data_IF_458837215888
#
_entry.id   IF_458837215888
#
_cell.length_a   1.000
_cell.length_b   1.000
_cell.length_c   1.000
_cell.angle_alpha   90.00
_cell.angle_beta   90.00
_cell.angle_gamma   90.00
#
_symmetry.space_group_name_H-M   'P 1'
#
loop_
_entity.id
_entity.type
_entity.pdbx_description
1 polymer ?
#
# COMPACT_ATOMS: atom_id res chain seq x y z
N UNK A 1 64.01 -60.29 10.20
CA UNK A 1 63.55 -59.55 10.57
C UNK A 1 62.55 -58.83 9.72
N UNK A 2 61.15 -58.68 10.25
CA UNK A 2 59.98 -58.41 9.38
C UNK A 2 59.21 -57.14 10.22
N UNK A 3 59.59 -55.83 9.47
CA UNK A 3 58.90 -54.55 9.67
C UNK A 3 57.24 -55.14 8.78
N UNK A 4 56.61 -54.59 9.97
CA UNK A 4 55.08 -54.66 10.10
C UNK A 4 55.03 -53.39 10.04
N UNK A 5 54.06 -53.12 8.38
CA UNK A 5 53.53 -51.56 8.26
C UNK A 5 51.60 -51.40 8.69
N UNK A 6 51.50 -50.65 9.77
CA UNK A 6 50.32 -50.37 9.73
C UNK A 6 49.49 -49.69 8.67
N UNK A 7 48.61 -50.02 8.48
CA UNK A 7 47.76 -49.72 7.40
C UNK A 7 46.56 -48.92 8.22
N UNK A 8 46.43 -47.30 8.51
CA UNK A 8 45.48 -46.29 8.88
C UNK A 8 43.94 -46.13 7.84
N UNK A 9 43.30 -46.93 7.99
CA UNK A 9 42.16 -46.49 7.38
C UNK A 9 41.40 -45.73 7.43
N UNK A 10 41.39 -44.58 7.11
CA UNK A 10 40.56 -43.43 7.60
C UNK A 10 39.28 -43.42 7.04
N UNK A 11 38.21 -43.45 7.95
CA UNK A 11 36.50 -43.70 7.55
C UNK A 11 35.97 -42.31 7.35
N UNK A 12 36.01 -42.02 6.37
CA UNK A 12 35.22 -40.35 6.12
C UNK A 12 33.90 -40.48 6.11
N UNK A 13 33.53 -40.18 7.15
CA UNK A 13 31.59 -40.06 7.59
C UNK A 13 31.24 -38.77 6.81
N UNK A 14 30.64 -38.80 5.47
CA UNK A 14 29.94 -38.50 4.93
C UNK A 14 28.96 -37.90 5.79
N UNK A 15 28.62 -37.11 6.52
CA UNK A 15 27.42 -36.59 7.06
C UNK A 15 26.51 -36.17 5.97
N UNK A 16 25.45 -36.51 5.58
CA UNK A 16 24.12 -36.23 5.59
C UNK A 16 23.18 -34.99 5.94
N UNK A 17 23.78 -33.74 5.91
CA UNK A 17 23.02 -32.76 6.39
C UNK A 17 21.76 -33.07 5.41
N UNK A 18 20.38 -33.45 5.87
CA UNK A 18 18.98 -33.23 5.48
C UNK A 18 19.17 -31.74 5.39
N UNK A 19 18.55 -31.33 4.40
CA UNK A 19 18.01 -30.07 4.29
C UNK A 19 16.44 -30.21 4.89
N UNK A 20 16.32 -29.71 6.06
CA UNK A 20 14.95 -29.62 6.13
C UNK A 20 14.04 -28.78 5.03
N UNK A 21 12.93 -29.51 5.16
CA UNK A 21 11.98 -28.63 3.87
C UNK A 21 11.70 -27.28 4.46
N UNK A 22 11.96 -26.12 3.81
CA UNK A 22 11.65 -24.63 4.63
C UNK A 22 10.55 -25.06 4.53
N UNK A 23 9.57 -24.29 5.58
CA UNK A 23 8.62 -24.21 6.48
C UNK A 23 7.34 -23.34 5.30
N UNK A 24 6.62 -24.08 5.24
CA UNK A 24 5.52 -23.09 4.62
C UNK A 24 5.36 -21.65 4.94
N UNK A 25 5.30 -20.75 4.53
CA UNK A 25 4.73 -19.62 5.10
C UNK A 25 3.54 -19.32 5.83
N UNK A 26 3.72 -19.13 7.03
CA UNK A 26 2.18 -19.08 7.80
C UNK A 26 1.04 -18.05 7.36
N UNK A 27 0.08 -18.48 6.84
CA UNK A 27 -1.02 -17.37 6.88
C UNK A 27 -1.03 -16.64 7.83
N UNK A 28 -1.14 -15.12 7.56
CA UNK A 28 -1.17 -13.60 8.19
C UNK A 28 -2.65 -13.63 8.92
N UNK A 29 -3.64 -14.20 8.22
CA UNK A 29 -5.35 -13.90 8.55
C UNK A 29 -5.81 -15.12 8.67
N UNK A 30 -6.56 -15.29 9.97
CA UNK A 30 -7.36 -16.68 9.93
C UNK A 30 -8.75 -16.33 9.01
N UNK A 31 -9.24 -15.02 9.20
CA UNK A 31 -10.40 -15.11 8.83
C UNK A 31 -10.25 -14.07 7.72
N UNK A 32 -10.92 -13.54 6.31
CA UNK A 32 -11.13 -12.56 5.58
C UNK A 32 -9.99 -12.88 4.41
N UNK A 33 -9.02 -12.37 3.73
CA UNK A 33 -8.40 -12.08 2.87
C UNK A 33 -6.97 -12.92 3.33
N UNK A 34 -6.26 -13.86 2.91
CA UNK A 34 -4.98 -14.80 3.14
C UNK A 34 -4.03 -13.84 2.33
N UNK A 35 -2.96 -13.97 2.67
CA UNK A 35 -1.38 -13.42 1.92
C UNK A 35 -0.90 -14.15 2.76
N UNK A 36 0.98 -13.69 1.82
CA UNK A 36 1.81 -14.08 2.39
C UNK A 36 2.78 -13.51 3.44
N UNK A 37 3.51 -14.05 3.70
CA UNK A 37 3.90 -13.84 4.95
C UNK A 37 5.06 -12.07 4.34
N UNK A 38 5.47 -11.33 5.18
CA UNK A 38 6.06 -10.04 4.99
C UNK A 38 7.80 -10.60 4.17
N UNK A 39 7.96 -9.87 2.93
CA UNK A 39 8.95 -9.97 2.25
C UNK A 39 10.19 -10.21 3.48
N UNK A 40 11.15 -10.98 3.19
CA UNK A 40 12.56 -10.72 4.22
C UNK A 40 13.81 -9.84 3.54
N UNK A 41 13.45 -9.49 2.38
CA UNK A 41 14.20 -8.29 1.43
C UNK A 41 14.41 -6.63 2.51
N UNK A 42 13.10 -6.80 2.81
CA UNK A 42 12.99 -5.46 3.89
C UNK A 42 13.66 -5.55 5.43
N UNK A 43 14.39 -6.55 5.39
CA UNK A 43 15.36 -6.52 6.41
C UNK A 43 16.86 -6.09 5.86
N UNK A 44 16.97 -5.63 4.98
CA UNK A 44 18.23 -4.80 3.91
C UNK A 44 17.76 -3.50 4.26
N UNK A 45 16.68 -3.13 4.83
CA UNK A 45 16.42 -1.34 5.14
C UNK A 45 16.15 -1.03 6.63
N UNK A 46 16.84 -0.77 7.55
CA UNK A 46 16.64 -0.83 9.06
C UNK A 46 15.26 0.36 9.12
N UNK A 47 14.18 -0.40 9.87
CA UNK A 47 12.76 0.26 10.01
C UNK A 47 12.92 1.64 10.48
N UNK A 48 13.40 2.31 11.11
CA UNK A 48 13.61 3.06 11.91
C UNK A 48 14.20 4.20 10.81
N UNK A 49 14.94 3.95 10.20
CA UNK A 49 15.79 4.33 9.35
C UNK A 49 14.58 5.26 8.65
N UNK A 50 13.55 4.22 7.41
CA UNK A 50 12.67 4.31 6.53
C UNK A 50 11.85 5.34 7.45
N UNK A 51 11.29 5.21 8.79
CA UNK A 51 10.26 5.71 9.63
C UNK A 51 10.70 7.47 9.55
N UNK A 52 11.95 7.03 9.93
CA UNK A 52 12.61 8.83 9.83
C UNK A 52 12.62 9.03 9.14
N UNK A 53 12.69 8.92 7.61
CA UNK A 53 13.47 9.72 6.70
C UNK A 53 11.53 10.00 5.79
N UNK A 54 10.76 9.31 5.84
CA UNK A 54 9.08 9.11 5.86
C UNK A 54 8.85 10.62 6.25
N UNK A 55 8.92 10.30 7.82
CA UNK A 55 8.95 11.45 9.04
C UNK A 55 9.01 12.87 8.24
N UNK A 56 10.58 13.43 7.90
CA UNK A 56 11.22 14.38 7.69
C UNK A 56 10.43 14.87 6.51
N UNK A 57 10.29 13.76 5.46
CA UNK A 57 9.59 14.30 3.72
C UNK A 57 8.25 14.14 3.71
N UNK A 58 7.17 13.66 4.79
CA UNK A 58 6.26 14.46 4.93
C UNK A 58 6.15 15.72 5.34
N UNK A 59 6.78 16.14 6.44
CA UNK A 59 6.16 16.97 7.23
C UNK A 59 7.19 18.36 6.53
N UNK A 60 8.25 17.88 5.33
CA UNK A 60 8.79 18.94 4.49
C UNK A 60 7.71 19.27 3.33
N UNK A 61 7.05 18.17 2.70
CA UNK A 61 5.88 18.28 2.07
C UNK A 61 4.64 19.27 2.40
N UNK A 62 3.97 18.91 3.67
CA UNK A 62 3.09 19.49 4.46
C UNK A 62 3.72 20.88 4.71
N UNK A 63 5.15 21.13 5.17
CA UNK A 63 5.37 22.66 5.44
C UNK A 63 5.80 23.24 3.70
N UNK A 64 5.76 22.97 2.76
CA UNK A 64 6.00 23.44 1.41
C UNK A 64 4.75 23.92 1.05
N UNK A 65 3.86 22.80 1.14
CA UNK A 65 2.53 23.24 0.44
C UNK A 65 1.37 24.20 1.21
N UNK A 66 1.86 24.59 2.96
CA UNK A 66 1.81 25.78 3.42
C UNK A 66 1.81 26.75 3.13
N UNK A 67 3.61 26.80 2.99
CA UNK A 67 4.31 28.31 2.16
C UNK A 67 3.63 28.52 0.63
N UNK A 68 3.00 27.46 0.18
CA UNK A 68 2.42 27.70 -1.23
C UNK A 68 0.89 27.64 -1.35
N UNK A 69 -0.23 27.66 -0.18
CA UNK A 69 -0.96 27.82 0.67
C UNK A 69 -2.03 26.62 -0.20
N UNK A 70 -1.36 25.64 -0.63
CA UNK A 70 -2.33 24.26 -0.94
C UNK A 70 -2.50 23.45 -0.03
N UNK A 71 -1.98 23.49 0.93
CA UNK A 71 -2.56 22.70 2.46
C UNK A 71 -3.99 22.67 2.91
N UNK A 72 -4.72 22.10 2.38
CA UNK A 72 -6.08 22.18 2.73
C UNK A 72 -6.57 22.46 4.07
N UNK A 73 -7.41 23.21 4.74
CA UNK A 73 -7.18 23.66 6.40
C UNK A 73 -7.98 22.07 6.99
N UNK A 74 -7.35 22.62 7.96
CA UNK A 74 -7.87 20.96 8.85
C UNK A 74 -9.26 20.78 8.95
N UNK A 75 -10.49 22.00 9.49
CA UNK A 75 -11.85 22.05 9.68
C UNK A 75 -12.48 22.43 8.11
N UNK A 76 -11.48 22.24 6.87
CA UNK A 76 -12.33 21.67 5.84
C UNK A 76 -13.47 20.52 5.38
N UNK A 77 -14.48 20.74 4.99
CA UNK A 77 -15.54 18.90 5.34
C UNK A 77 -14.81 17.71 4.45
N UNK A 78 -14.12 17.88 3.17
CA UNK A 78 -13.53 17.12 2.26
C UNK A 78 -12.13 16.61 3.69
N UNK A 79 -11.38 17.36 4.42
CA UNK A 79 -10.55 16.99 5.21
C UNK A 79 -10.91 16.04 6.59
N UNK A 80 -12.13 16.98 7.39
CA UNK A 80 -12.90 16.20 8.06
C UNK A 80 -13.59 14.57 7.89
N UNK A 81 -13.79 14.68 6.55
CA UNK A 81 -14.77 13.24 5.57
C UNK A 81 -13.26 12.45 5.98
N UNK A 82 -12.33 12.75 5.19
CA UNK A 82 -10.87 12.09 5.18
C UNK A 82 -10.71 11.21 6.55
N UNK A 83 -10.46 11.89 7.14
CA UNK A 83 -9.87 11.48 8.96
C UNK A 83 -11.30 10.65 9.34
N UNK A 84 -12.72 11.13 9.18
CA UNK A 84 -13.39 10.21 9.43
C UNK A 84 -13.37 9.04 9.06
N UNK A 85 -13.42 8.58 7.62
CA UNK A 85 -12.91 7.67 7.03
C UNK A 85 -11.62 6.69 7.58
N UNK A 86 -10.37 7.17 7.44
CA UNK A 86 -9.26 6.80 8.20
C UNK A 86 -9.54 6.47 9.61
N UNK A 87 -10.13 6.76 10.48
CA UNK A 87 -10.68 6.58 11.95
C UNK A 87 -11.30 5.22 11.85
N UNK A 88 -12.25 4.83 11.13
CA UNK A 88 -12.76 3.59 10.98
C UNK A 88 -11.91 2.52 10.78
N UNK A 89 -11.17 2.91 9.49
CA UNK A 89 -10.08 1.73 8.85
C UNK A 89 -8.45 1.25 9.68
N UNK A 90 -8.24 2.22 10.35
CA UNK A 90 -6.89 2.23 11.01
C UNK A 90 -6.79 1.02 12.48
N UNK A 91 -7.98 0.97 13.19
CA UNK A 91 -8.12 0.07 14.49
C UNK A 91 -8.11 -1.24 13.42
N UNK A 92 -8.03 -1.79 12.52
CA UNK A 92 -8.00 -3.14 11.48
C UNK A 92 -6.63 -3.37 11.11
N UNK A 93 -5.86 -2.23 11.06
CA UNK A 93 -4.26 -1.78 10.64
C UNK A 93 -3.55 -3.23 10.80
N UNK A 94 -3.29 -3.32 12.43
CA UNK A 94 -2.78 -3.77 13.34
C UNK A 94 -2.92 -5.56 12.80
N UNK A 95 -3.81 -6.07 12.05
CA UNK A 95 -4.06 -7.36 11.47
C UNK A 95 -2.85 -7.40 10.27
N UNK A 96 -2.82 -6.78 10.20
CA UNK A 96 -1.76 -7.25 8.92
C UNK A 96 -0.07 -6.52 9.02
N UNK A 97 -0.10 -5.57 9.89
CA UNK A 97 1.10 -5.31 10.88
C UNK A 97 1.05 -4.65 11.73
N UNK A 98 1.48 -5.51 13.20
CA UNK A 98 1.33 -4.98 13.97
C UNK A 98 1.89 -4.18 14.88
N UNK A 99 2.97 -3.55 14.22
CA UNK A 99 3.79 -2.10 14.43
C UNK A 99 3.20 -1.05 13.61
N UNK A 100 2.12 -0.80 13.20
CA UNK A 100 1.28 -0.21 12.86
C UNK A 100 0.25 0.60 14.52
N UNK A 101 0.06 -0.25 14.92
CA UNK A 101 -0.15 0.31 16.72
C UNK A 101 0.25 1.49 17.46
N UNK A 102 1.66 1.93 16.62
CA UNK A 102 2.95 2.51 17.10
C UNK A 102 3.02 3.66 16.27
N UNK A 103 2.13 3.69 15.37
CA UNK A 103 2.39 4.44 13.76
C UNK A 103 1.59 6.13 14.32
N UNK A 104 2.48 6.97 13.88
CA UNK A 104 1.51 8.35 13.98
C UNK A 104 0.79 9.06 12.65
N UNK A 105 -0.72 8.48 12.88
CA UNK A 105 -0.99 8.19 11.86
C UNK A 105 -1.86 10.12 11.58
N UNK A 106 -1.46 10.17 10.71
CA UNK A 106 -1.52 11.53 9.90
C UNK A 106 -2.85 11.35 8.44
N UNK A 107 -3.84 12.28 8.41
CA UNK A 107 -4.41 12.31 6.99
C UNK A 107 -4.75 13.95 6.83
N UNK A 108 -3.81 14.40 5.52
CA UNK A 108 -4.03 15.71 5.02
C UNK A 108 -4.12 15.62 3.91
N UNK A 109 -4.79 17.10 3.28
CA UNK A 109 -5.45 17.09 1.97
C UNK A 109 -5.09 18.18 1.14
N UNK A 110 -4.03 18.07 0.31
CA UNK A 110 -3.03 18.61 -0.52
C UNK A 110 -4.20 19.32 -2.38
N UNK A 111 -4.77 20.62 -2.09
CA UNK A 111 -5.06 21.36 -2.91
C UNK A 111 -4.34 20.91 -4.81
N UNK A 112 -4.52 20.00 -5.15
CA UNK A 112 -3.88 20.01 -6.65
C UNK A 112 -4.67 19.09 -7.39
N UNK A 113 -4.95 19.64 -8.89
CA UNK A 113 -5.29 18.82 -9.94
C UNK A 113 -5.10 17.20 -9.92
N UNK A 114 -3.95 17.01 -9.36
CA UNK A 114 -3.22 15.28 -9.37
C UNK A 114 -4.26 14.53 -9.61
N UNK A 115 -4.85 13.61 -9.89
CA UNK A 115 -6.02 12.45 -9.25
C UNK A 115 -4.63 11.30 -8.35
N UNK A 116 -4.59 11.61 -7.19
CA UNK A 116 -3.38 10.90 -6.84
C UNK A 116 -3.76 10.85 -5.19
N UNK A 117 -3.28 10.13 -4.61
CA UNK A 117 -3.25 9.61 -2.91
C UNK A 117 -1.93 8.64 -2.23
N UNK A 118 -1.43 8.84 -1.56
CA UNK A 118 -0.45 8.04 -1.11
C UNK A 118 -0.65 7.88 0.35
N UNK A 119 0.05 6.66 1.10
CA UNK A 119 0.47 6.50 2.42
C UNK A 119 2.14 5.78 2.53
N UNK A 120 2.45 7.02 3.10
CA UNK A 120 4.18 7.14 3.79
C UNK A 120 4.02 5.66 4.78
N UNK A 121 5.22 5.22 4.85
CA UNK A 121 5.85 4.73 6.49
C UNK A 121 5.02 5.44 7.83
N UNK A 122 5.06 4.36 8.62
CA UNK A 122 4.24 5.33 9.65
C UNK A 122 2.88 5.70 9.18
N UNK A 123 2.43 5.62 8.60
CA UNK A 123 0.96 5.84 8.46
C UNK A 123 0.67 7.32 8.40
N UNK A 124 1.41 8.16 7.53
CA UNK A 124 1.21 9.41 6.78
C UNK A 124 0.54 9.35 5.74
N UNK A 125 -0.60 10.28 5.49
CA UNK A 125 -1.80 9.41 4.47
C UNK A 125 -1.78 10.92 3.81
N UNK A 126 -1.71 11.34 2.45
CA UNK A 126 -2.58 12.50 2.21
C UNK A 126 -2.75 12.01 0.51
N UNK A 127 -3.96 12.87 0.78
CA UNK A 127 -5.14 12.97 -0.81
C UNK A 127 -4.64 14.39 -1.69
N UNK A 128 -4.55 14.32 -2.86
CA UNK A 128 -4.93 15.51 -3.57
C UNK A 128 -6.94 15.21 -3.72
N UNK A 129 -6.71 16.73 -3.76
CA UNK A 129 -8.61 17.30 -4.19
C UNK A 129 -8.76 16.93 -5.69
N UNK A 130 -7.68 16.68 -6.32
CA UNK A 130 -8.03 15.93 -7.88
C UNK A 130 -8.53 14.60 -8.18
N UNK A 131 -7.73 13.73 -6.84
CA UNK A 131 -8.58 12.49 -7.09
C UNK A 131 -10.29 12.21 -6.54
N UNK A 132 -10.36 13.38 -5.62
CA UNK A 132 -12.11 13.10 -5.11
C UNK A 132 -13.25 14.25 -6.15
N UNK A 133 -12.88 15.12 -6.75
CA UNK A 133 -12.97 15.73 -7.55
C UNK A 133 -13.40 15.38 -8.84
N UNK A 134 -12.65 14.42 -9.42
CA UNK A 134 -12.58 14.02 -11.06
C UNK A 134 -13.05 12.68 -10.75
N UNK A 135 -13.07 11.64 -9.90
CA UNK A 135 -13.86 10.59 -9.86
C UNK A 135 -14.96 11.06 -8.89
N UNK A 136 -15.44 11.77 -8.31
CA UNK A 136 -16.31 12.01 -7.46
C UNK A 136 -16.95 11.12 -6.54
N UNK A 137 -15.90 10.47 -5.62
CA UNK A 137 -16.00 9.44 -5.16
C UNK A 137 -16.88 9.36 -4.06
N UNK A 138 -17.58 8.19 -3.38
CA UNK A 138 -18.35 8.24 -2.71
C UNK A 138 -17.34 7.73 -1.26
N UNK A 139 -18.17 7.81 -0.07
CA UNK A 139 -17.07 7.34 0.88
C UNK A 139 -16.23 6.01 1.16
N UNK A 140 -17.67 4.46 0.27
CA UNK A 140 -17.06 3.53 0.23
C UNK A 140 -15.62 3.34 -0.66
N UNK A 141 -14.69 4.44 -1.71
CA UNK A 141 -14.21 4.52 -2.91
C UNK A 141 -13.30 5.16 -2.33
N UNK A 142 -13.30 5.94 -1.39
CA UNK A 142 -12.31 7.07 -0.88
C UNK A 142 -11.78 5.78 0.66
N UNK A 143 -12.84 5.28 1.33
CA UNK A 143 -11.99 4.39 1.79
C UNK A 143 -10.91 2.98 0.81
N UNK A 144 -11.84 2.64 -0.30
CA UNK A 144 -11.12 1.61 -1.06
C UNK A 144 -9.86 2.15 -1.63
N UNK A 145 -9.45 3.69 -1.76
CA UNK A 145 -8.68 4.26 -2.10
C UNK A 145 -7.34 4.16 -0.98
N UNK A 146 -7.92 4.72 0.22
CA UNK A 146 -7.16 4.59 1.54
C UNK A 146 -7.03 3.56 1.90
N UNK A 147 -7.51 2.22 2.10
CA UNK A 147 -6.91 1.52 2.13
C UNK A 147 -6.07 0.73 1.89
N UNK A 148 -6.29 0.97 0.44
CA UNK A 148 -5.36 0.12 -0.68
C UNK A 148 -3.78 0.93 -0.48
N UNK A 149 -3.80 2.22 -0.30
CA UNK A 149 -2.53 2.84 0.31
C UNK A 149 -1.71 2.72 1.63
N UNK A 150 -2.87 2.91 2.67
CA UNK A 150 -2.80 2.14 3.61
C UNK A 150 -1.82 0.62 3.62
N UNK A 151 -2.74 -0.40 2.99
CA UNK A 151 -1.68 -1.85 2.50
C UNK A 151 -0.87 -1.86 1.82
N UNK A 152 -0.23 -0.84 1.20
CA UNK A 152 0.66 -0.03 0.63
C UNK A 152 1.82 -0.54 2.15
N UNK A 153 1.57 0.37 2.78
CA UNK A 153 2.72 0.61 3.68
C UNK A 153 2.46 -0.44 5.00
N UNK A 154 1.41 -1.03 5.04
CA UNK A 154 1.47 -2.27 6.10
C UNK A 154 2.31 -3.12 5.75
N UNK A 155 2.30 -3.38 4.25
CA UNK A 155 2.40 -4.63 3.76
C UNK A 155 4.31 -4.32 3.52
N UNK A 156 4.75 -3.16 3.55
CA UNK A 156 6.34 -2.77 3.54
C UNK A 156 6.78 -2.69 2.00
N UNK A 157 5.69 -2.49 1.19
CA UNK A 157 6.26 -2.66 -0.04
C UNK A 157 7.40 -1.64 -1.28
N UNK A 158 7.33 -0.37 -0.50
CA UNK A 158 8.20 0.14 -0.98
C UNK A 158 9.54 0.03 -0.09
N UNK A 159 9.17 -0.73 1.04
CA UNK A 159 10.90 -0.65 1.63
C UNK A 159 11.18 -2.18 1.22
N UNK A 160 10.18 -2.90 0.57
CA UNK A 160 11.15 -4.14 0.05
C UNK A 160 11.78 -3.92 -1.28
N UNK A 161 11.11 -2.79 -2.09
CA UNK A 161 11.72 -2.50 -3.64
C UNK A 161 12.96 -1.46 -2.79
N UNK A 162 13.19 -0.76 -2.21
CA UNK A 162 14.19 0.04 -2.19
C UNK A 162 15.12 -1.16 -1.55
N UNK A 163 15.38 -2.15 -0.79
CA UNK A 163 16.01 -3.32 -0.59
C UNK A 163 16.09 -3.88 -1.56
N UNK A 164 15.78 -4.17 -2.75
CA UNK A 164 15.88 -4.56 -4.04
C UNK A 164 16.52 -4.21 -5.02
N UNK A 165 16.07 -2.87 -4.81
CA UNK A 165 17.08 -2.27 -5.72
C UNK A 165 18.34 -1.79 -5.78
N UNK A 166 18.52 -1.64 -3.88
CA UNK A 166 20.02 -1.39 -3.35
C UNK A 166 20.77 -2.79 -3.79
N UNK A 167 20.13 -4.26 -2.95
CA UNK A 167 20.57 -5.42 -3.37
C UNK A 167 21.12 -5.79 -5.32
N UNK A 168 20.61 -5.09 -6.35
CA UNK A 168 20.99 -5.17 -7.46
C UNK A 168 21.53 -4.07 -8.42
N UNK A 169 22.45 -3.38 -7.74
CA UNK A 169 23.39 -2.25 -8.17
C UNK A 169 22.41 -1.23 -8.75
N UNK A 170 21.26 -1.54 -9.07
CA UNK A 170 20.87 -0.24 -9.64
C UNK A 170 20.53 1.16 -9.18
N UNK A 171 21.03 1.84 -7.87
CA UNK A 171 21.38 2.66 -7.11
C UNK A 171 21.97 3.48 -6.78
N UNK A 172 23.08 4.07 -7.75
CA UNK A 172 23.52 5.43 -7.24
C UNK A 172 23.13 6.76 -7.18
N UNK A 173 21.05 6.51 -7.58
CA UNK A 173 20.73 7.68 -6.81
C UNK A 173 19.45 7.45 -5.80
N UNK A 174 19.33 6.39 -5.32
CA UNK A 174 17.95 6.49 -4.27
C UNK A 174 17.96 6.52 -3.30
N UNK A 175 19.44 6.79 -2.24
CA UNK A 175 19.26 7.03 -0.85
C UNK A 175 18.14 8.16 -0.78
N UNK A 176 18.29 9.53 -1.96
CA UNK A 176 16.99 10.39 -1.41
C UNK A 176 16.11 10.04 -1.74
N UNK A 177 15.84 9.11 -2.78
CA UNK A 177 14.16 8.66 -3.35
C UNK A 177 13.65 7.55 -3.11
N UNK A 178 14.04 6.61 -1.72
CA UNK A 178 13.49 5.77 -0.98
C UNK A 178 11.93 6.08 -0.55
N UNK A 179 11.51 7.52 -0.27
CA UNK A 179 10.04 8.16 0.10
C UNK A 179 9.91 8.03 -1.12
N UNK A 180 10.29 8.70 -2.24
CA UNK A 180 9.65 9.23 -3.49
C UNK A 180 8.82 7.71 -4.31
N UNK A 181 9.73 6.77 -4.04
CA UNK A 181 8.83 5.33 -4.55
C UNK A 181 7.01 5.17 -4.10
N UNK A 182 7.16 6.43 -3.07
CA UNK A 182 5.75 5.89 -1.95
C UNK A 182 4.28 6.90 -2.70
N UNK A 183 5.38 7.93 -3.24
CA UNK A 183 4.07 9.39 -3.55
C UNK A 183 3.62 8.89 -4.88
N UNK A 184 4.16 8.85 -5.92
CA UNK A 184 3.93 8.41 -7.51
C UNK A 184 3.49 9.63 -8.44
N UNK A 185 4.28 10.80 -7.98
CA UNK A 185 3.88 12.24 -8.12
C UNK A 185 5.24 12.26 -9.39
N UNK A 186 4.53 12.17 -10.70
CA UNK A 186 5.50 12.91 -11.93
C UNK A 186 6.34 14.31 -11.66
N UNK A 187 7.43 14.16 -12.00
CA UNK A 187 7.91 15.65 -11.56
C UNK A 187 7.73 16.30 -12.80
N UNK A 188 7.44 16.08 -14.21
CA UNK A 188 7.21 16.50 -15.09
C UNK A 188 5.45 17.69 -14.84
N UNK A 189 4.75 17.34 -13.74
CA UNK A 189 3.71 18.07 -13.33
C UNK A 189 3.92 19.80 -12.62
N UNK A 190 3.59 20.57 -13.17
CA UNK A 190 4.33 21.88 -12.80
C UNK A 190 3.25 22.28 -11.79
N UNK A 191 3.00 21.31 -11.06
CA UNK A 191 1.89 22.05 -9.78
C UNK A 191 2.40 22.04 -8.86
N UNK A 192 1.94 22.60 -7.85
CA UNK A 192 2.46 23.06 -6.39
C UNK A 192 3.06 21.91 -6.00
N UNK A 193 2.54 21.06 -5.53
CA UNK A 193 3.11 19.01 -4.73
C UNK A 193 4.22 18.80 -5.90
N UNK A 194 4.57 18.93 -7.05
CA UNK A 194 5.27 18.29 -7.90
C UNK A 194 6.96 19.05 -7.68
N UNK A 195 6.80 20.78 -7.16
CA UNK A 195 7.89 21.00 -7.21
C UNK A 195 8.50 20.70 -5.75
N UNK A 196 7.83 20.47 -4.65
CA UNK A 196 8.16 19.76 -3.32
C UNK A 196 8.72 18.30 -3.81
N UNK A 197 8.63 17.66 -4.67
CA UNK A 197 8.49 16.22 -4.38
C UNK A 197 9.30 16.04 -5.68
N UNK A 198 9.61 16.85 -6.77
CA UNK A 198 10.27 16.86 -8.18
C UNK A 198 11.60 16.10 -8.36
N UNK A 199 12.33 15.90 -7.06
CA UNK A 199 13.03 14.68 -7.30
C UNK A 199 13.30 13.24 -7.07
N UNK A 200 11.99 12.92 -7.10
CA UNK A 200 11.72 11.39 -6.83
C UNK A 200 11.23 10.40 -8.06
N UNK A 201 12.14 9.22 -7.98
CA UNK A 201 12.06 8.75 -8.95
C UNK A 201 11.12 7.59 -8.50
N UNK A 202 9.94 7.49 -9.46
CA UNK A 202 8.49 6.90 -9.21
C UNK A 202 8.97 5.47 -9.55
N UNK A 203 8.96 4.37 -8.37
CA UNK A 203 8.93 3.11 -8.68
C UNK A 203 7.63 2.36 -8.64
N UNK A 204 7.03 2.09 -10.14
CA UNK A 204 6.09 1.46 -9.99
C UNK A 204 5.76 0.06 -8.93
N UNK A 205 4.49 -0.30 -8.33
CA UNK A 205 4.79 -1.63 -8.00
C UNK A 205 4.01 -2.57 -8.73
N UNK A 206 4.45 -4.35 -8.46
CA UNK A 206 4.26 -5.13 -9.30
C UNK A 206 2.65 -5.18 -9.09
N UNK A 207 2.57 -6.17 -9.80
CA UNK A 207 0.92 -6.35 -10.51
C UNK A 207 0.85 -7.33 -9.33
N UNK A 208 1.78 -8.09 -8.29
CA UNK A 208 1.49 -8.94 -7.25
C UNK A 208 0.98 -7.89 -6.01
N UNK A 209 2.08 -6.95 -5.82
CA UNK A 209 2.14 -5.92 -4.28
C UNK A 209 0.35 -5.27 -4.94
N UNK A 210 0.32 -5.10 -6.08
CA UNK A 210 -1.48 -4.03 -6.09
C UNK A 210 -2.34 -4.94 -6.20
N UNK A 211 -2.21 -6.40 -6.48
CA UNK A 211 -3.20 -7.45 -5.85
C UNK A 211 -3.52 -7.82 -4.12
N UNK A 212 -2.21 -7.67 -3.47
CA UNK A 212 -2.13 -7.84 -2.64
C UNK A 212 -2.76 -6.26 -2.06
N UNK A 213 -2.37 -5.15 -2.20
CA UNK A 213 -2.94 -3.89 -1.64
C UNK A 213 -4.17 -3.78 -2.18
N UNK A 214 -4.88 -4.46 -3.02
CA UNK A 214 -6.46 -4.32 -3.26
C UNK A 214 -7.23 -4.85 -2.19
N UNK A 215 -6.41 -6.08 -1.99
CA UNK A 215 -7.32 -7.59 -1.37
C UNK A 215 -7.49 -6.39 0.14
N UNK A 216 -6.27 -6.58 0.54
CA UNK A 216 -6.01 -5.87 1.90
C UNK A 216 -6.93 -4.70 2.02
N UNK A 217 -6.81 -3.95 1.39
CA UNK A 217 -7.43 -2.45 1.20
C UNK A 217 -8.94 -2.96 1.49
N UNK A 218 -9.55 -3.69 0.41
CA UNK A 218 -10.74 -3.56 0.69
C UNK A 218 -11.21 -5.02 1.92
N UNK A 219 -10.34 -5.42 2.90
CA UNK A 219 -10.42 -6.15 4.23
C UNK A 219 -10.61 -5.42 4.85
N UNK A 220 -9.97 -4.32 5.30
CA UNK A 220 -10.10 -2.97 5.96
C UNK A 220 -11.08 -2.60 5.68
N UNK A 221 -11.42 -2.08 4.13
CA UNK A 221 -12.48 -0.88 4.12
C UNK A 221 -13.76 -1.84 4.46
N UNK A 222 -14.06 -3.40 4.41
CA UNK A 222 -15.39 -4.31 4.90
C UNK A 222 -15.51 -4.37 6.11
N UNK A 223 -14.29 -4.51 7.03
CA UNK A 223 -14.51 -4.43 8.23
C UNK A 223 -14.47 -3.15 9.06
N UNK A 224 -14.09 -2.11 8.50
CA UNK A 224 -14.78 -0.81 8.69
C UNK A 224 -15.79 0.03 8.34
N UNK A 225 -16.44 -1.44 7.67
CA UNK A 225 -18.42 -0.77 7.52
C UNK A 225 -18.42 0.16 6.13
N UNK A 226 -17.50 -0.50 4.87
CA UNK A 226 -17.50 0.45 3.94
C UNK A 226 -17.83 -0.80 3.02
N UNK A 227 -18.40 -0.22 1.66
CA UNK A 227 -18.66 -1.65 0.91
C UNK A 227 -17.38 -2.07 -0.11
N UNK A 228 -17.22 -3.16 -0.30
CA UNK A 228 -15.93 -3.66 -0.92
C UNK A 228 -16.03 -3.57 -2.05
N UNK A 229 -17.43 -3.64 -2.83
CA UNK A 229 -17.53 -3.21 -4.09
C UNK A 229 -17.19 -2.11 -4.41
N UNK A 230 -16.98 -0.58 -3.77
CA UNK A 230 -16.40 0.25 -4.49
C UNK A 230 -15.33 -0.22 -4.68
N UNK A 231 -14.21 -1.05 -4.69
CA UNK A 231 -13.19 -1.49 -5.10
C UNK A 231 -13.13 -1.50 -6.71
N UNK A 232 -14.32 -2.18 -7.27
CA UNK A 232 -14.56 -2.54 -8.52
C UNK A 232 -14.97 -1.09 -9.13
N UNK A 233 -15.85 -0.22 -8.81
CA UNK A 233 -16.56 1.29 -9.45
C UNK A 233 -15.42 1.72 -9.09
N UNK A 234 -14.50 2.13 -8.32
CA UNK A 234 -13.24 3.00 -8.30
C UNK A 234 -12.33 2.31 -9.48
N UNK A 235 -12.03 1.58 -9.82
CA UNK A 235 -11.24 1.15 -11.31
C UNK A 235 -11.50 1.21 -12.46
N UNK A 236 -13.01 1.21 -12.29
CA UNK A 236 -13.54 1.04 -13.60
C UNK A 236 -13.89 3.05 -13.93
N UNK A 237 -13.73 3.81 -12.58
CA UNK A 237 -14.18 5.16 -12.80
C UNK A 237 -12.44 5.53 -13.32
N UNK A 238 -11.57 5.49 -12.55
CA UNK A 238 -9.98 5.57 -12.84
C UNK A 238 -9.71 5.19 -14.65
N UNK A 239 -9.84 3.78 -15.02
CA UNK A 239 -10.19 3.38 -16.31
C UNK A 239 -10.61 4.34 -17.26
N UNK A 240 -11.98 5.03 -16.54
CA UNK A 240 -12.71 5.52 -17.59
C UNK A 240 -12.03 7.37 -17.96
N UNK A 241 -11.65 7.51 -17.15
CA UNK A 241 -10.69 8.89 -16.92
C UNK A 241 -9.97 9.05 -17.79
N UNK A 242 -8.58 7.59 -17.37
CA UNK A 242 -7.55 7.50 -18.00
C UNK A 242 -7.30 7.62 -19.41
N UNK A 243 -8.83 7.16 -20.37
CA UNK A 243 -8.45 7.49 -21.87
C UNK A 243 -9.01 8.79 -21.68
N UNK A 244 -9.19 9.34 -21.10
CA UNK A 244 -9.70 10.94 -21.54
C UNK A 244 -8.38 12.28 -21.01
N UNK A 245 -8.15 11.41 -19.94
CA UNK A 245 -6.85 12.37 -18.88
C UNK A 245 -6.13 11.74 -18.26
N UNK A 246 -4.73 11.74 -18.08
CA UNK A 246 -3.56 10.84 -17.58
C UNK A 246 -4.28 11.06 -15.69
N UNK A 247 -4.12 9.99 -15.52
CA UNK A 247 -4.17 9.77 -13.59
C UNK A 247 -3.05 9.19 -13.22
N UNK A 248 -2.20 9.91 -12.02
CA UNK A 248 -1.01 9.76 -11.77
C UNK A 248 -0.60 8.99 -10.97
N UNK A 249 -1.87 8.10 -10.44
CA UNK A 249 -2.32 7.56 -9.53
C UNK A 249 -1.81 5.43 -10.33
N UNK A 250 -2.14 5.92 -11.59
CA UNK A 250 -2.02 4.44 -12.46
C UNK A 250 -0.81 4.78 -12.96
N UNK A 251 0.31 5.56 -12.84
CA UNK A 251 1.75 5.56 -13.30
C UNK A 251 2.24 4.66 -12.43
N UNK A 252 2.27 4.65 -11.26
CA UNK A 252 3.03 4.29 -9.97
C UNK A 252 2.02 2.69 -9.09
N UNK A 253 0.47 2.48 -9.69
CA UNK A 253 -0.44 2.13 -9.15
C UNK A 253 -1.03 0.97 -10.61
N UNK A 254 -0.13 0.18 -11.65
CA UNK A 254 -1.00 -0.02 -13.09
C UNK A 254 -2.36 -0.69 -12.58
N UNK A 255 -3.13 -0.49 -13.22
CA UNK A 255 -4.74 -0.30 -13.42
C UNK A 255 -4.82 -1.55 -14.49
N UNK A 256 -6.18 -1.67 -14.76
CA UNK A 256 -6.30 -2.96 -15.90
C UNK A 256 -7.99 -3.91 -15.22
N UNK A 257 -7.84 -4.86 -15.98
CA UNK A 257 -9.80 -5.51 -16.11
C UNK A 257 -8.85 -6.49 -15.10
N UNK A 258 -7.64 -7.31 -15.06
CA UNK A 258 -6.97 -8.14 -14.55
C UNK A 258 -7.52 -7.52 -12.82
N UNK A 259 -7.11 -6.40 -11.91
CA UNK A 259 -7.15 -6.39 -10.65
C UNK A 259 -9.17 -6.18 -10.49
N UNK A 260 -9.96 -5.33 -11.59
CA UNK A 260 -11.66 -5.84 -11.24
C UNK A 260 -11.65 -7.38 -11.04
N UNK A 261 -11.45 -8.10 -12.13
CA UNK A 261 -11.54 -9.60 -12.16
C UNK A 261 -11.30 -10.11 -10.47
N UNK A 262 -10.10 -9.69 -10.32
CA UNK A 262 -9.51 -10.40 -8.72
C UNK A 262 -10.40 -10.27 -7.34
N UNK A 263 -10.84 -9.03 -7.44
CA UNK A 263 -11.67 -8.05 -6.89
C UNK A 263 -13.12 -8.69 -6.74
N UNK A 264 -13.24 -9.41 -7.77
CA UNK A 264 -14.75 -9.64 -7.30
C UNK A 264 -14.47 -11.66 -7.77
N UNK A 265 -13.43 -11.95 -7.77
CA UNK A 265 -13.44 -13.40 -7.74
C UNK A 265 -13.22 -13.46 -5.85
N UNK A 266 -12.90 -12.62 -4.90
CA UNK A 266 -12.86 -12.65 -3.71
C UNK A 266 -14.06 -12.00 -2.70
N UNK A 267 -14.68 -11.41 -3.81
CA UNK A 267 -16.21 -10.88 -3.56
C UNK A 267 -17.24 -12.03 -2.18
N UNK A 268 -16.67 -12.89 -2.48
CA UNK A 268 -17.33 -14.43 -1.54
C UNK A 268 -16.77 -13.97 -0.21
N UNK A 269 -15.39 -13.56 -0.15
CA UNK A 269 -14.72 -13.42 1.36
C UNK A 269 -14.93 -11.64 1.84
N UNK A 270 -14.91 -10.80 0.89
CA UNK A 270 -15.33 -9.44 1.13
C UNK A 270 -16.00 -9.05 1.87
N UNK A 271 -17.53 -9.33 1.00
CA UNK A 271 -19.07 -9.42 1.45
C UNK A 271 -19.54 -9.60 2.81
N UNK A 272 -18.82 -10.77 3.37
CA UNK A 272 -19.54 -11.68 4.71
C UNK A 272 -18.62 -10.73 5.79
N UNK A 273 -17.34 -9.95 6.14
CA UNK A 273 -16.78 -9.11 6.02
C UNK A 273 -17.72 -7.41 6.08
N UNK A 274 -17.74 -7.01 5.77
CA UNK A 274 -18.93 -6.05 5.13
C UNK A 274 -20.58 -6.59 5.77
N UNK A 275 -21.31 -7.09 5.72
CA UNK A 275 -22.15 -7.75 6.12
C UNK A 275 -22.07 -8.07 7.94
N UNK A 276 -21.42 -8.45 7.99
CA UNK A 276 -20.97 -8.47 9.53
C UNK A 276 -20.92 -7.00 10.37
N UNK A 277 -19.88 -6.38 9.59
CA UNK A 277 -19.87 -4.40 9.88
C UNK A 277 -20.88 -4.06 9.98
N UNK A 278 -22.11 -4.51 9.24
CA UNK A 278 -23.49 -4.18 9.22
C UNK A 278 -24.48 -4.53 10.09
N UNK A 279 -24.29 -5.33 10.70
CA UNK A 279 -24.91 -6.59 11.37
C UNK A 279 -26.04 -6.93 10.47
N UNK A 280 -25.94 -7.51 9.17
CA UNK A 280 -26.65 -8.01 8.34
C UNK A 280 -25.87 -9.38 7.85
N UNK A 281 -27.40 -10.33 7.29
CA UNK A 281 -27.01 -11.04 6.04
C UNK A 281 -26.24 -10.76 4.89
N UNK A 282 -25.00 -11.47 4.28
CA UNK A 282 -24.61 -10.82 3.33
C UNK A 282 -25.42 -10.82 2.11
N UNK A 283 -26.48 -11.94 1.96
CA UNK A 283 -27.63 -12.01 1.32
C UNK A 283 -28.69 -10.73 0.93
N UNK A 284 -28.99 -10.19 2.36
CA UNK A 284 -29.67 -8.73 2.50
C UNK A 284 -29.23 -7.72 2.03
N UNK A 285 -27.76 -7.78 1.65
CA UNK A 285 -26.97 -6.54 1.15
C UNK A 285 -27.93 -5.89 -0.35
N UNK A 286 -28.06 -4.44 -0.04
CA UNK A 286 -28.50 -4.07 -1.40
C UNK A 286 -27.40 -3.89 -2.59
N UNK A 287 -27.63 -3.64 -3.79
CA UNK A 287 -26.92 -3.30 -4.63
C UNK A 287 -26.02 -2.24 -4.61
N UNK A 288 -24.65 -2.24 -4.79
CA UNK A 288 -23.92 -1.11 -4.67
C UNK A 288 -24.22 -0.32 -5.77
N UNK A 289 -24.28 1.31 -5.17
CA UNK A 289 -24.37 2.79 -6.25
C UNK A 289 -23.40 3.48 -5.93
N UNK A 290 -22.92 3.58 -7.25
CA UNK A 290 -21.62 3.88 -7.02
C UNK A 290 -21.96 6.05 -7.43
N UNK A 291 -21.64 6.96 -6.93
CA UNK A 291 -21.63 8.11 -8.19
C UNK A 291 -21.73 8.09 -9.29
N UNK A 292 -22.94 8.96 -10.21
CA UNK A 292 -22.34 9.13 -11.41
C UNK A 292 -21.81 10.14 -12.06
N UNK A 293 -20.98 9.45 -13.12
CA UNK A 293 -19.95 10.73 -13.32
C UNK A 293 -20.58 11.51 -14.37
#
# INVERSE_FOLDING_TARGET
>A
MNKLKHLVVLAALCGCAGFAPAAEPKKVVQDGIEVKELSLWRHLQPQAQVDQQASQQYAGLLAQAQQKGALVPENHPQVVRLRAIAKRIIPFATRWNPEAAKWKWQVNLLNSKQVNAFCMPGGRIAFFTGILTSLKLTDDEVAAVMGHEIAHALREHGRERAAKSTATGVVSRIIGAGVAAYTGIDPRLTDVATNALGQMVVLKFSRDEEREADLIGLDLAARAGFDPRAGVALWQKMGALNKRAPVELLSTHPGGQERIDQINAHMNVLLPLYARSQGVNPASLPAYRTAQN
#
